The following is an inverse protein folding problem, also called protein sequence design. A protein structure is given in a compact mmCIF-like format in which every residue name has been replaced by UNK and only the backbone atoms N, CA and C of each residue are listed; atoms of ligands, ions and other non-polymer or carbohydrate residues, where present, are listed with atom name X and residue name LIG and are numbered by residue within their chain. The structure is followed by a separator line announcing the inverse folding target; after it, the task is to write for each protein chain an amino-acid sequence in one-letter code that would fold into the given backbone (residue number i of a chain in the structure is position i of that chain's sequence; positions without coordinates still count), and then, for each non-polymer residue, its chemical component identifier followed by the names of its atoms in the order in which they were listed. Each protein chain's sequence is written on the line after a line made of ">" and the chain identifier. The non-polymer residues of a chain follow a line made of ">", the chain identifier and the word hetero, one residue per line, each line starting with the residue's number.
data_IF_692366741600
#
_entry.id   IF_692366741600
#
_cell.length_a   1.000
_cell.length_b   1.000
_cell.length_c   1.000
_cell.angle_alpha   90.00
_cell.angle_beta   90.00
_cell.angle_gamma   90.00
#
_symmetry.space_group_name_H-M   'P 1'
#
loop_
_entity.id
_entity.type
_entity.pdbx_description
1 polymer ?
#
# COMPACT_ATOMS: atom_id res chain seq x y z
N UNK A 1 -11.04 8.27 -12.92
CA UNK A 1 -11.40 9.75 -13.08
C UNK A 1 -10.18 10.29 -11.76
N UNK A 2 -9.37 11.63 -12.41
CA UNK A 2 -8.56 12.29 -11.25
C UNK A 2 -8.68 12.68 -10.30
N UNK A 3 -8.14 12.58 -9.32
CA UNK A 3 -8.21 13.43 -8.19
C UNK A 3 -8.32 15.01 -7.91
N UNK A 4 -9.36 15.58 -7.89
CA UNK A 4 -8.77 17.05 -7.41
C UNK A 4 -8.26 17.82 -5.93
N UNK A 5 -6.91 17.96 -6.39
CA UNK A 5 -5.70 18.97 -5.13
C UNK A 5 -7.13 19.32 -4.56
N UNK A 6 -7.38 20.19 -4.98
CA UNK A 6 -7.87 21.51 -3.91
C UNK A 6 -8.88 20.91 -3.03
N UNK A 7 -9.32 20.05 -3.27
CA UNK A 7 -10.47 19.40 -2.42
C UNK A 7 -9.12 18.84 -1.22
N UNK A 8 -8.22 18.44 -1.11
CA UNK A 8 -7.49 18.08 -0.39
C UNK A 8 -6.96 18.93 0.92
N UNK A 9 -6.74 20.35 0.10
CA UNK A 9 -6.36 21.50 0.74
C UNK A 9 -7.25 22.10 1.54
N UNK A 10 -8.62 21.50 1.46
CA UNK A 10 -10.25 21.53 2.04
C UNK A 10 -10.00 20.10 3.66
N UNK A 11 -9.19 19.36 3.84
CA UNK A 11 -9.34 18.69 4.27
C UNK A 11 -9.24 18.86 5.89
N UNK A 12 -10.21 18.17 6.77
CA UNK A 12 -10.49 18.80 7.99
C UNK A 12 -9.89 17.38 8.79
N UNK A 13 -9.08 17.73 9.38
CA UNK A 13 -8.63 16.57 10.42
C UNK A 13 -9.11 16.40 11.70
N UNK A 14 -9.55 15.41 11.88
CA UNK A 14 -10.59 14.73 13.33
C UNK A 14 -9.68 13.69 13.82
N UNK A 15 -8.78 13.17 13.81
CA UNK A 15 -7.37 12.39 14.51
C UNK A 15 -6.51 11.87 13.76
N UNK A 16 -5.01 11.46 14.66
CA UNK A 16 -3.94 10.68 14.12
C UNK A 16 -4.32 8.83 14.25
N UNK A 17 -4.07 8.42 13.36
CA UNK A 17 -4.34 6.78 13.34
C UNK A 17 -3.20 6.20 13.48
N UNK A 18 -2.21 6.63 13.17
CA UNK A 18 -0.81 6.02 13.03
C UNK A 18 0.01 7.16 13.53
N UNK A 19 1.63 6.91 14.02
CA UNK A 19 2.64 7.88 13.67
C UNK A 19 3.54 6.30 13.83
N UNK A 20 4.78 6.79 12.42
CA UNK A 20 5.25 5.55 12.74
C UNK A 20 7.01 6.14 12.34
N UNK A 21 7.55 6.41 13.08
CA UNK A 21 9.16 6.66 12.93
C UNK A 21 10.10 5.86 12.44
N UNK A 22 9.53 4.70 11.96
CA UNK A 22 10.54 3.86 11.49
C UNK A 22 9.93 3.85 10.15
N UNK A 23 8.81 3.81 9.67
CA UNK A 23 8.27 4.20 8.16
C UNK A 23 8.12 5.47 7.82
N UNK A 24 8.80 6.67 8.45
CA UNK A 24 8.32 7.63 8.26
C UNK A 24 7.24 8.42 7.70
N UNK A 25 6.15 7.33 7.95
CA UNK A 25 4.61 7.78 7.86
C UNK A 25 3.45 8.34 9.33
N UNK A 26 3.07 9.13 8.74
CA UNK A 26 1.76 9.46 9.65
C UNK A 26 0.38 9.08 9.23
N UNK A 27 -0.65 8.43 9.67
CA UNK A 27 -2.12 8.31 9.07
C UNK A 27 -2.91 9.11 9.85
N UNK A 28 -3.90 9.63 9.09
CA UNK A 28 -4.56 10.53 9.55
C UNK A 28 -6.29 10.27 9.52
N UNK A 29 -7.41 10.22 10.35
CA UNK A 29 -8.65 10.35 9.92
C UNK A 29 -9.87 11.70 9.86
N UNK A 30 -9.58 11.92 8.62
CA UNK A 30 -10.68 13.08 8.74
C UNK A 30 -11.79 13.34 8.12
N UNK A 31 -12.17 14.26 7.36
CA UNK A 31 -12.76 14.91 6.25
C UNK A 31 -12.39 15.86 5.10
N UNK A 32 -13.40 15.24 3.84
CA UNK A 32 -13.15 16.13 2.60
C UNK A 32 -14.10 16.40 2.03
N UNK A 33 -14.51 17.54 1.71
CA UNK A 33 -15.55 18.02 0.45
C UNK A 33 -16.08 16.41 -0.31
N UNK A 34 -17.14 16.12 -0.65
CA UNK A 34 -17.42 15.27 -1.73
C UNK A 34 -17.27 15.45 -2.92
N UNK A 35 -17.35 14.53 -3.63
CA UNK A 35 -16.99 14.79 -4.93
C UNK A 35 -18.27 15.21 -5.98
N UNK A 36 -19.25 14.95 -5.87
CA UNK A 36 -20.53 15.63 -6.21
C UNK A 36 -21.75 16.19 -5.81
N UNK A 37 -21.12 16.51 -4.16
CA UNK A 37 -21.25 17.89 -3.12
C UNK A 37 -21.11 18.41 -2.13
N UNK A 38 -20.14 19.69 -2.69
CA UNK A 38 -19.28 20.19 -1.86
C UNK A 38 -19.77 20.54 -0.55
N UNK A 39 -21.06 20.74 -0.52
CA UNK A 39 -21.60 21.17 0.91
C UNK A 39 -21.43 19.73 1.69
N UNK A 40 -20.96 18.38 1.34
CA UNK A 40 -21.53 17.63 2.21
C UNK A 40 -19.85 16.88 2.34
N UNK A 41 -19.75 16.53 3.79
CA UNK A 41 -17.86 16.18 3.82
C UNK A 41 -18.52 14.70 4.10
N UNK A 42 -17.19 13.87 3.27
CA UNK A 42 -17.61 12.49 3.88
C UNK A 42 -15.97 12.01 4.25
N UNK A 43 -16.15 10.78 4.98
CA UNK A 43 -14.52 10.66 5.85
C UNK A 43 -13.71 10.21 5.18
N UNK A 44 -12.50 10.59 4.69
CA UNK A 44 -11.57 10.46 4.59
C UNK A 44 -9.63 10.21 5.57
N UNK A 45 -9.16 9.09 5.13
CA UNK A 45 -7.57 8.60 5.39
C UNK A 45 -6.76 9.88 4.74
N UNK A 46 -5.86 10.05 5.38
CA UNK A 46 -4.69 10.73 4.58
C UNK A 46 -3.34 10.24 4.72
N UNK A 47 -2.58 9.37 4.48
CA UNK A 47 -1.37 8.76 4.77
C UNK A 47 -0.63 9.50 4.03
N UNK A 48 0.73 10.04 5.04
CA UNK A 48 1.78 11.21 4.22
C UNK A 48 3.00 10.01 5.14
N UNK A 49 4.14 9.63 3.83
CA UNK A 49 4.78 8.94 3.70
C UNK A 49 6.52 9.82 3.01
N UNK A 50 7.44 9.86 3.96
CA UNK A 50 8.68 10.37 2.85
C UNK A 50 8.53 9.37 2.18
N UNK A 51 9.51 10.00 0.80
CA UNK A 51 10.08 9.38 0.06
C UNK A 51 11.98 8.87 0.43
N UNK A 52 12.13 7.70 0.12
CA UNK A 52 13.32 7.90 -0.27
C UNK A 52 14.21 8.78 -0.68
N UNK A 53 15.47 8.87 0.04
CA UNK A 53 16.27 9.82 -0.76
C UNK A 53 17.33 8.71 -1.56
N UNK A 54 17.24 8.72 -2.89
CA UNK A 54 18.16 8.02 -3.70
C UNK A 54 19.31 8.49 -3.88
N UNK A 55 20.34 7.36 -4.27
CA UNK A 55 21.47 8.17 -5.00
C UNK A 55 21.59 9.16 -5.98
N UNK A 56 20.95 9.46 -7.16
CA UNK A 56 20.55 9.79 -7.97
C UNK A 56 20.51 11.26 -7.76
N UNK A 57 19.81 11.46 -6.78
CA UNK A 57 19.46 12.91 -6.04
C UNK A 57 20.56 13.56 -5.16
N UNK A 58 21.83 12.38 -5.16
CA UNK A 58 22.77 13.13 -3.97
C UNK A 58 23.66 13.09 -4.67
N UNK A 59 23.60 12.85 -6.28
CA UNK A 59 25.43 12.91 -6.71
C UNK A 59 25.38 14.38 -6.73
N UNK A 60 24.45 15.09 -7.33
CA UNK A 60 25.02 16.85 -7.52
C UNK A 60 24.28 17.42 -6.29
N UNK A 61 25.08 17.44 -4.91
CA UNK A 61 24.48 18.03 -3.81
C UNK A 61 23.85 19.73 -4.02
N UNK A 62 24.37 20.00 -4.87
CA UNK A 62 24.12 21.62 -4.95
C UNK A 62 22.49 21.47 -5.58
N UNK A 63 22.18 22.61 -4.60
CA UNK A 63 20.53 22.55 -5.08
C UNK A 63 19.48 21.32 -4.09
N UNK A 64 19.85 20.36 -3.37
CA UNK A 64 19.42 19.48 -3.07
C UNK A 64 19.10 19.76 -1.61
N UNK A 65 19.41 20.84 -1.23
CA UNK A 65 18.75 21.44 0.37
C UNK A 65 18.53 22.78 0.12
N UNK A 66 17.47 23.23 0.40
CA UNK A 66 17.48 25.20 0.60
C UNK A 66 17.73 25.41 2.09
N UNK A 67 17.98 24.85 2.91
CA UNK A 67 18.45 25.65 4.21
C UNK A 67 18.67 24.03 4.73
N UNK A 68 19.84 24.70 5.80
CA UNK A 68 20.79 23.78 6.49
C UNK A 68 20.25 24.87 8.30
N UNK A 69 20.21 23.65 9.34
CA UNK A 69 20.10 24.14 10.43
C UNK A 69 21.66 23.40 11.33
N UNK A 70 22.60 24.13 11.68
CA UNK A 70 23.46 22.97 12.63
C UNK A 70 22.95 22.63 14.09
N UNK A 71 22.90 21.55 14.41
CA UNK A 71 22.72 20.86 15.85
C UNK A 71 23.70 20.58 16.60
N UNK A 72 25.09 20.64 16.09
CA UNK A 72 26.45 20.03 17.10
C UNK A 72 27.37 19.48 16.08
N UNK A 73 28.46 19.45 16.87
CA UNK A 73 29.62 19.16 16.42
C UNK A 73 30.41 18.23 17.82
N UNK A 74 30.80 17.26 17.24
CA UNK A 74 32.20 16.27 18.59
C UNK A 74 33.85 15.99 17.39
N UNK A 75 34.76 16.58 17.48
CA UNK A 75 35.37 16.06 16.61
C UNK A 75 35.39 16.35 15.34
N UNK A 76 35.12 15.02 14.44
CA UNK A 76 34.70 15.16 13.06
C UNK A 76 33.33 15.14 12.57
N UNK A 77 32.81 14.54 13.90
CA UNK A 77 31.87 14.39 13.60
C UNK A 77 30.30 15.59 13.37
N UNK A 78 29.73 16.04 12.92
CA UNK A 78 28.94 17.57 12.60
C UNK A 78 27.65 17.24 12.34
N UNK A 79 26.53 17.40 13.17
CA UNK A 79 24.93 17.01 12.54
C UNK A 79 24.41 18.77 12.57
N UNK A 80 24.00 18.13 11.47
CA UNK A 80 22.95 19.33 10.61
C UNK A 80 21.67 18.89 10.18
N UNK A 81 20.63 19.74 10.64
CA UNK A 81 19.31 19.25 10.24
C UNK A 81 19.36 20.29 8.97
N UNK A 82 18.79 19.11 7.52
CA UNK A 82 18.58 19.83 6.30
C UNK A 82 16.95 19.66 5.85
N UNK A 83 16.34 20.92 5.48
CA UNK A 83 15.57 21.02 4.98
C UNK A 83 15.76 20.91 3.00
N UNK A 84 14.81 20.01 2.25
CA UNK A 84 15.28 19.83 1.09
C UNK A 84 15.03 20.94 0.32
N UNK A 85 15.36 21.11 -0.92
CA UNK A 85 14.85 22.06 -1.63
C UNK A 85 13.89 21.64 -2.93
N UNK A 86 13.55 22.82 -3.89
CA UNK A 86 12.52 22.34 -4.83
C UNK A 86 13.79 21.49 -6.09
N UNK A 87 14.27 21.52 -6.36
CA UNK A 87 15.03 20.97 -7.72
C UNK A 87 15.24 19.40 -7.90
N UNK A 88 14.48 18.77 -7.18
CA UNK A 88 14.52 17.34 -6.83
C UNK A 88 13.74 16.36 -6.73
N UNK A 89 13.36 15.08 -6.37
CA UNK A 89 11.88 14.03 -6.41
C UNK A 89 10.95 14.80 -5.45
N UNK A 90 9.61 14.37 -5.31
CA UNK A 90 9.08 14.65 -4.48
C UNK A 90 9.15 13.98 -2.96
N UNK A 91 8.68 14.59 -1.77
CA UNK A 91 9.12 14.56 -0.15
C UNK A 91 8.69 13.53 -0.18
N UNK A 92 7.48 12.95 -0.25
CA UNK A 92 6.33 12.37 0.02
C UNK A 92 5.44 11.92 -0.66
N UNK A 93 5.08 10.88 -0.28
CA UNK A 93 3.67 10.07 -1.06
C UNK A 93 2.99 10.21 -0.58
N UNK A 94 1.76 10.92 -0.36
CA UNK A 94 0.39 11.12 0.01
C UNK A 94 -0.63 9.90 -0.78
N UNK A 95 -1.33 9.22 0.00
CA UNK A 95 -2.47 8.37 0.14
C UNK A 95 -3.52 8.58 0.25
N UNK A 96 -4.52 8.74 -0.47
CA UNK A 96 -5.97 9.27 0.07
C UNK A 96 -7.01 8.53 -0.12
N UNK A 97 -7.70 7.51 1.18
CA UNK A 97 -8.46 6.75 1.05
C UNK A 97 -10.21 7.83 1.48
N UNK A 98 -10.81 7.87 0.29
CA UNK A 98 -12.01 8.61 0.24
C UNK A 98 -13.16 7.27 0.79
N UNK A 99 -14.39 7.63 1.47
CA UNK A 99 -15.15 7.09 1.85
C UNK A 99 -14.83 5.80 2.51
N UNK A 100 -13.86 6.38 3.79
CA UNK A 100 -13.22 5.21 4.89
C UNK A 100 -14.36 4.82 5.85
N UNK A 101 -14.41 3.55 5.45
CA UNK A 101 -15.29 2.92 6.45
C UNK A 101 -14.24 2.25 7.86
N UNK A 102 -14.96 1.74 8.78
CA UNK A 102 -14.10 1.80 9.70
C UNK A 102 -12.74 0.49 9.66
N UNK A 103 -13.69 -0.92 8.25
CA UNK A 103 -12.37 -1.55 7.91
C UNK A 103 -11.15 -0.67 7.84
N UNK A 104 -11.41 0.47 6.84
CA UNK A 104 -10.08 0.75 6.57
C UNK A 104 -9.78 1.76 7.75
N UNK A 105 -10.63 2.65 8.77
CA UNK A 105 -9.80 3.08 9.84
C UNK A 105 -9.27 2.17 10.76
N UNK A 106 -9.04 1.26 10.62
CA UNK A 106 -8.85 -0.08 11.46
C UNK A 106 -7.42 -0.56 10.85
N UNK A 107 -7.25 -0.42 9.45
CA UNK A 107 -6.26 -0.92 9.00
C UNK A 107 -5.28 -0.02 9.12
N UNK A 108 -5.35 1.19 9.11
CA UNK A 108 -4.82 2.71 9.05
C UNK A 108 -4.40 2.96 10.83
N UNK A 109 -5.11 2.32 11.66
CA UNK A 109 -4.87 2.37 12.77
C UNK A 109 -3.77 2.20 13.42
N UNK A 110 -3.04 2.46 14.13
CA UNK A 110 -1.67 1.86 14.83
C UNK A 110 -2.02 0.69 15.58
N UNK A 111 -1.60 -0.75 15.14
CA UNK A 111 -2.10 -1.98 15.86
C UNK A 111 -1.13 -2.49 16.75
N UNK A 112 -1.46 -2.60 17.78
CA UNK A 112 -0.75 -3.96 18.52
C UNK A 112 -0.55 -5.16 18.14
N UNK A 113 0.56 -5.86 17.85
CA UNK A 113 0.67 -7.19 17.31
C UNK A 113 1.06 -8.10 18.49
N UNK A 114 0.10 -9.23 18.29
CA UNK A 114 0.02 -10.25 19.44
C UNK A 114 0.31 -11.55 18.48
N UNK A 115 1.23 -12.36 18.41
CA UNK A 115 1.61 -13.60 18.27
C UNK A 115 0.47 -14.45 18.52
N UNK A 116 0.09 -15.00 17.29
CA UNK A 116 -0.80 -16.11 18.04
C UNK A 116 -0.12 -17.26 17.41
N UNK A 117 -0.60 -18.03 17.77
CA UNK A 117 -0.71 -19.68 17.12
C UNK A 117 -1.96 -20.53 16.80
N UNK A 118 -2.23 -20.39 15.38
CA UNK A 118 -3.70 -21.24 14.76
C UNK A 118 -3.23 -22.31 14.96
N UNK A 119 -4.39 -23.24 15.22
CA UNK A 119 -4.52 -24.67 15.45
C UNK A 119 -5.06 -24.84 14.15
N UNK A 120 -5.53 -26.12 13.41
CA UNK A 120 -6.27 -26.52 11.92
C UNK A 120 -7.59 -26.13 13.16
N UNK A 121 -7.91 -26.81 14.62
CA UNK A 121 -9.59 -26.60 14.66
C UNK A 121 -9.62 -25.22 15.06
N UNK A 122 -8.56 -24.05 15.34
CA UNK A 122 -9.12 -22.63 15.72
C UNK A 122 -9.04 -22.27 14.16
N UNK A 123 -8.82 -22.61 12.74
CA UNK A 123 -9.17 -22.29 11.60
C UNK A 123 -10.31 -22.54 11.39
N UNK A 124 -10.16 -23.51 11.45
CA UNK A 124 -11.81 -24.00 11.20
C UNK A 124 -13.29 -23.28 11.92
N UNK A 125 -12.98 -23.36 13.24
CA UNK A 125 -13.86 -22.89 13.88
C UNK A 125 -13.73 -21.99 13.98
N UNK A 126 -13.11 -20.57 14.17
CA UNK A 126 -13.31 -19.10 14.14
C UNK A 126 -12.32 -18.43 13.09
N UNK A 127 -11.61 -18.68 12.79
CA UNK A 127 -10.64 -17.49 11.64
C UNK A 127 -11.75 -18.25 9.80
N UNK A 128 -12.04 -19.48 9.71
CA UNK A 128 -12.91 -19.84 8.11
C UNK A 128 -14.08 -18.61 8.48
N UNK A 129 -14.99 -19.16 9.84
CA UNK A 129 -16.15 -18.52 9.73
C UNK A 129 -16.01 -17.07 9.79
N UNK A 130 -15.01 -16.34 10.07
CA UNK A 130 -14.53 -14.92 10.26
C UNK A 130 -14.49 -14.62 8.72
N UNK A 131 -13.54 -15.25 8.03
CA UNK A 131 -13.28 -14.99 6.57
C UNK A 131 -14.21 -14.75 5.54
N UNK A 132 -15.05 -16.12 5.66
CA UNK A 132 -16.47 -16.27 5.05
C UNK A 132 -17.39 -15.01 5.34
N UNK A 133 -17.86 -14.56 6.53
CA UNK A 133 -18.41 -13.10 6.35
C UNK A 133 -18.18 -12.61 6.04
N UNK A 134 -16.55 -12.01 4.89
CA UNK A 134 -16.97 -10.91 4.71
C UNK A 134 -17.30 -10.72 2.87
N UNK A 135 -17.93 -9.74 2.98
CA UNK A 135 -18.80 -9.72 1.30
C UNK A 135 -17.67 -10.11 0.14
N UNK A 136 -18.39 -10.49 -1.22
CA UNK A 136 -17.49 -10.78 -2.05
C UNK A 136 -17.02 -9.46 -2.92
N UNK A 137 -17.96 -8.29 -2.57
CA UNK A 137 -17.21 -6.92 -3.22
C UNK A 137 -16.25 -6.71 -2.74
N UNK A 138 -15.63 -6.92 -1.35
CA UNK A 138 -14.09 -6.79 -1.05
C UNK A 138 -13.04 -7.59 -1.72
N UNK A 139 -13.34 -8.29 -2.58
CA UNK A 139 -12.31 -9.11 -3.92
C UNK A 139 -12.95 -8.47 -5.14
N UNK A 140 -13.49 -7.58 -5.24
CA UNK A 140 -13.91 -6.70 -6.83
C UNK A 140 -12.70 -6.64 -7.62
N UNK A 141 -11.74 -5.86 -6.86
CA UNK A 141 -10.35 -5.31 -7.35
C UNK A 141 -9.80 -6.23 -7.90
N UNK A 142 -9.73 -7.58 -7.20
CA UNK A 142 -9.25 -8.90 -7.82
C UNK A 142 -9.59 -9.35 -9.26
N UNK A 143 -11.01 -9.25 -9.13
CA UNK A 143 -11.99 -9.95 -10.38
C UNK A 143 -11.98 -8.98 -11.74
N UNK A 144 -11.51 -7.84 -11.12
CA UNK A 144 -11.35 -6.87 -11.80
C UNK A 144 -10.52 -6.78 -12.88
N UNK A 145 -9.26 -7.41 -12.60
CA UNK A 145 -8.06 -7.79 -12.93
C UNK A 145 -7.80 -8.83 -13.95
N UNK A 146 -8.70 -9.30 -12.99
CA UNK A 146 -8.81 -11.49 -13.58
C UNK A 146 -9.72 -11.10 -15.33
N UNK A 147 -10.44 -10.14 -15.33
CA UNK A 147 -11.06 -9.85 -16.33
C UNK A 147 -10.99 -8.76 -17.22
N UNK A 148 -9.44 -8.28 -16.87
CA UNK A 148 -9.03 -7.12 -18.05
C UNK A 148 -9.92 -5.92 -17.78
N UNK A 149 -10.92 -6.01 -17.00
CA UNK A 149 -12.06 -4.55 -16.41
C UNK A 149 -10.77 -3.12 -15.75
N UNK A 150 -9.68 -3.65 -15.42
CA UNK A 150 -8.97 -2.12 -14.65
C UNK A 150 -7.42 -3.52 -14.71
N UNK A 151 -6.27 -2.52 -15.29
CA UNK A 151 -4.92 -2.46 -14.83
C UNK A 151 -4.77 -3.55 -16.14
N UNK A 152 -5.61 -3.51 -17.16
CA UNK A 152 -5.06 -4.49 -18.19
C UNK A 152 -3.56 -4.60 -18.80
N UNK A 153 -3.59 -2.92 -18.84
CA UNK A 153 -2.13 -2.23 -19.42
C UNK A 153 -1.08 -2.63 -18.33
N UNK A 154 -1.24 -2.91 -17.39
CA UNK A 154 -0.01 -3.16 -16.45
C UNK A 154 0.39 -4.52 -16.12
N UNK A 155 -0.29 -5.83 -17.10
CA UNK A 155 0.09 -7.10 -16.87
C UNK A 155 1.44 -7.17 -17.64
N UNK A 156 2.09 -7.57 -16.73
CA UNK A 156 3.50 -7.97 -17.56
C UNK A 156 3.40 -9.70 -17.76
N UNK A 157 2.86 -10.79 -16.95
CA UNK A 157 2.29 -11.81 -17.41
C UNK A 157 1.44 -12.27 -17.55
N UNK A 158 0.58 -13.44 -18.32
CA UNK A 158 -0.84 -14.39 -17.77
C UNK A 158 -0.37 -15.49 -18.67
N UNK A 159 -0.76 -16.37 -17.80
CA UNK A 159 -0.94 -17.96 -17.82
C UNK A 159 -2.81 -18.19 -18.25
N UNK A 160 -3.49 -17.75 -19.11
CA UNK A 160 -4.69 -18.09 -18.85
C UNK A 160 -5.79 -19.17 -18.66
N UNK A 161 -4.94 -20.30 -18.33
CA UNK A 161 -5.57 -21.56 -17.62
C UNK A 161 -6.52 -21.16 -16.89
N UNK A 162 -7.74 -21.33 -16.57
CA UNK A 162 -9.05 -20.80 -15.57
C UNK A 162 -8.36 -22.18 -14.27
N UNK A 163 -8.10 -22.92 -14.40
CA UNK A 163 -7.56 -23.82 -13.10
C UNK A 163 -6.54 -23.75 -12.70
N UNK A 164 -5.35 -23.13 -13.57
CA UNK A 164 -3.85 -23.16 -13.12
C UNK A 164 -3.20 -22.00 -13.43
N UNK A 165 -3.48 -21.27 -14.26
CA UNK A 165 -3.17 -19.87 -14.61
C UNK A 165 -3.56 -18.77 -13.61
N UNK A 166 -2.85 -17.80 -14.00
CA UNK A 166 -2.52 -16.61 -13.12
C UNK A 166 -1.89 -15.26 -13.86
N UNK A 167 -2.13 -14.28 -13.55
CA UNK A 167 -1.63 -12.67 -14.25
C UNK A 167 -0.67 -12.58 -13.36
N UNK A 168 0.36 -11.94 -13.52
CA UNK A 168 1.77 -11.24 -12.79
C UNK A 168 1.64 -9.91 -13.96
N UNK A 169 1.63 -8.80 -12.20
CA UNK A 169 1.43 -7.95 -12.61
C UNK A 169 2.33 -6.73 -11.06
N UNK A 170 2.91 -5.35 -11.39
CA UNK A 170 3.23 -4.68 -10.48
C UNK A 170 2.39 -4.23 -9.30
N UNK A 171 2.61 -4.70 -8.03
CA UNK A 171 2.08 -4.00 -6.78
C UNK A 171 2.05 -2.54 -6.58
N UNK A 172 0.76 -2.01 -6.16
CA UNK A 172 0.73 -0.57 -5.71
C UNK A 172 1.48 0.17 -5.35
N UNK A 173 2.30 -0.69 -4.21
CA UNK A 173 3.64 -0.17 -3.69
C UNK A 173 4.86 0.24 -4.32
N UNK A 174 4.91 -0.65 -5.44
CA UNK A 174 6.24 0.07 -6.28
C UNK A 174 5.90 1.24 -7.56
N UNK A 175 6.69 1.98 -7.45
CA UNK A 175 6.59 3.03 -8.48
C UNK A 175 6.78 2.71 -9.96
N UNK A 176 7.43 1.52 -10.48
CA UNK A 176 7.31 1.06 -11.79
C UNK A 176 8.62 1.50 -12.23
N UNK A 177 9.37 1.85 -11.66
CA UNK A 177 10.88 2.41 -11.90
C UNK A 177 11.82 2.20 -11.00
N UNK A 178 11.95 2.37 -10.21
CA UNK A 178 12.75 2.18 -9.03
C UNK A 178 12.80 0.55 -8.90
N UNK A 179 14.16 -0.16 -9.38
CA UNK A 179 14.25 -1.26 -8.96
C UNK A 179 14.65 -1.58 -8.05
N UNK A 180 15.23 -0.68 -7.13
CA UNK A 180 15.51 -1.51 -5.77
C UNK A 180 14.07 -1.48 -4.69
N UNK A 181 13.64 -1.36 -5.09
CA UNK A 181 11.89 -1.06 -4.78
C UNK A 181 10.83 -1.94 -5.34
N UNK A 182 11.75 -2.93 -6.40
CA UNK A 182 10.70 -3.79 -7.54
C UNK A 182 10.27 -5.04 -6.54
N UNK A 183 8.44 -4.89 -6.74
CA UNK A 183 7.25 -5.40 -6.23
C UNK A 183 6.45 -5.51 -7.08
N UNK A 184 6.14 -7.09 -7.54
CA UNK A 184 4.67 -7.40 -8.05
C UNK A 184 4.27 -8.37 -7.38
N UNK A 185 2.75 -8.83 -7.96
CA UNK A 185 2.18 -9.57 -7.22
C UNK A 185 1.71 -11.13 -8.03
N UNK A 186 1.38 -12.23 -8.11
CA UNK A 186 0.77 -13.06 -9.06
C UNK A 186 -0.70 -13.77 -8.45
N UNK A 187 -1.77 -12.87 -9.37
CA UNK A 187 -3.01 -13.44 -8.84
C UNK A 187 -3.51 -14.77 -9.70
N UNK A 188 -4.12 -15.41 -8.49
CA UNK A 188 -4.39 -17.20 -9.59
C UNK A 188 -5.43 -16.96 -9.70
N UNK A 189 -6.04 -17.57 -11.01
CA UNK A 189 -7.49 -17.41 -11.87
C UNK A 189 -8.78 -18.15 -11.19
N UNK A 190 -8.58 -19.25 -10.69
CA UNK A 190 -9.04 -20.00 -9.24
C UNK A 190 -9.16 -19.50 -8.65
N UNK A 191 -10.48 -19.56 -8.03
CA UNK A 191 -11.63 -18.70 -6.81
C UNK A 191 -11.45 -19.58 -5.62
N UNK A 192 -10.99 -21.09 -5.78
CA UNK A 192 -11.35 -22.08 -4.69
C UNK A 192 -10.03 -21.85 -3.90
N UNK A 193 -9.41 -21.06 -4.02
CA UNK A 193 -8.23 -20.74 -2.73
C UNK A 193 -8.06 -19.49 -1.75
N UNK A 194 -8.67 -19.25 -0.66
CA UNK A 194 -8.44 -17.93 -0.18
C UNK A 194 -7.49 -17.81 0.71
N UNK A 195 -6.65 -18.84 1.06
CA UNK A 195 -5.46 -18.62 1.35
C UNK A 195 -4.72 -20.09 1.97
N UNK A 196 -3.20 -19.92 2.36
CA UNK A 196 -2.35 -21.35 2.32
C UNK A 196 -3.14 -22.34 2.92
N UNK A 197 -4.34 -22.13 3.85
CA UNK A 197 -5.04 -23.45 4.74
C UNK A 197 -5.69 -24.16 3.10
N UNK A 198 -6.20 -23.69 1.96
CA UNK A 198 -7.12 -24.15 1.15
C UNK A 198 -5.70 -25.30 -0.35
N UNK A 199 -4.44 -25.14 -0.15
CA UNK A 199 -3.68 -25.36 -0.59
C UNK A 199 -3.23 -27.02 -0.41
N UNK A 200 -3.42 -27.74 -1.62
CA UNK A 200 -3.24 -28.99 -1.60
C UNK A 200 -2.39 -29.81 -2.63
N UNK A 201 -2.24 -31.11 -2.54
CA UNK A 201 -0.77 -31.24 -3.76
C UNK A 201 -1.32 -31.30 -4.96
N UNK A 202 -2.65 -31.07 -5.47
CA UNK A 202 -3.39 -30.69 -6.58
C UNK A 202 -2.55 -29.69 -7.53
N UNK A 203 -2.78 -28.17 -6.26
CA UNK A 203 -2.34 -26.85 -6.76
C UNK A 203 -0.97 -27.03 -6.85
N UNK A 204 -0.08 -28.11 -6.63
CA UNK A 204 1.57 -27.91 -7.08
C UNK A 204 1.68 -28.38 -8.20
N UNK A 205 2.53 -27.76 -9.37
CA UNK A 205 3.26 -28.00 -9.98
C UNK A 205 3.92 -29.93 -10.31
N UNK A 206 3.51 -30.88 -11.29
CA UNK A 206 4.07 -32.22 -10.85
C UNK A 206 5.50 -32.23 -11.15
N UNK A 207 6.14 -32.66 -10.06
CA UNK A 207 8.13 -32.92 -9.61
C UNK A 207 8.19 -33.32 -10.36
N UNK A 208 7.80 -34.34 -11.43
CA UNK A 208 8.38 -34.97 -11.90
C UNK A 208 8.63 -34.06 -13.51
N UNK A 209 8.51 -33.27 -13.79
CA UNK A 209 8.51 -31.95 -14.48
C UNK A 209 10.13 -31.33 -14.73
N UNK A 210 10.80 -31.58 -13.12
CA UNK A 210 11.76 -30.94 -12.95
C UNK A 210 13.14 -31.74 -12.14
N UNK A 211 12.48 -32.99 -12.87
CA UNK A 211 13.89 -34.18 -12.66
C UNK A 211 14.41 -34.89 -13.60
#
# INVERSE_FOLDING_TARGET
>A
MAINLARLEQFKLDRVLNEDPLSHSISVLGTIPGRDQEDKRIPAIVQVTKTPITAEEIKDIQDVFGELEVIGQNDVYHWVLGWLGGGRSPDVKITIVENATEAHIRKFTKQSWTMVRESPQLYAEVVKPHISAFPPSRLQWVYNILSHESEADRILFEDPSPTEGFIILPDLKWDGVTMSMFYIQAIVNTRDIHSLRDIRKQHLPDASKYS
#
